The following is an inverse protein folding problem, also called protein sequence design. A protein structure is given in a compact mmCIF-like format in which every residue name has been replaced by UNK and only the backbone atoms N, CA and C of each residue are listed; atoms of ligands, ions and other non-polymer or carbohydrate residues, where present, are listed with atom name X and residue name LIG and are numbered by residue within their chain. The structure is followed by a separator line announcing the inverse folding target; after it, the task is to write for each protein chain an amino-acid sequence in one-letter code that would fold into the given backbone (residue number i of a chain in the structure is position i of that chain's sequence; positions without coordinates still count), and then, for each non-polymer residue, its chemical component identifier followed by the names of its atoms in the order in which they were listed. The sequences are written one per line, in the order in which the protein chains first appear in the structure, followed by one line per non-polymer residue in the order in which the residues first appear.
data_IF_953520297318
#
_entry.id   IF_953520297318
#
_cell.length_a   1.000
_cell.length_b   1.000
_cell.length_c   1.000
_cell.angle_alpha   90.00
_cell.angle_beta   90.00
_cell.angle_gamma   90.00
#
_symmetry.space_group_name_H-M   'P 1'
#
loop_
_entity.id
_entity.type
_entity.pdbx_description
1 polymer ?
#
# COMPACT_ATOMS: atom_id res chain seq x y z
N UNK A 1 55.11 47.91 33.02
CA UNK A 1 54.92 48.06 34.77
C UNK A 1 54.19 46.76 35.14
N UNK A 2 54.61 45.69 35.58
CA UNK A 2 55.40 45.75 36.70
C UNK A 2 53.43 45.66 37.75
N UNK A 3 53.00 45.08 38.60
CA UNK A 3 53.61 43.51 39.47
C UNK A 3 52.51 42.90 40.00
N UNK A 4 53.45 41.13 39.98
CA UNK A 4 52.70 40.32 40.64
C UNK A 4 52.56 40.64 41.89
N UNK A 5 51.78 39.67 42.83
CA UNK A 5 52.12 39.20 43.65
C UNK A 5 50.76 38.03 44.03
N UNK A 6 51.88 36.96 44.87
CA UNK A 6 50.63 35.55 45.13
C UNK A 6 51.20 35.72 46.74
N UNK A 7 49.80 35.09 47.42
CA UNK A 7 50.37 34.30 48.36
C UNK A 7 49.00 33.58 48.98
N UNK A 8 48.60 32.36 49.30
CA UNK A 8 49.37 31.53 49.85
C UNK A 8 48.46 30.89 51.03
N UNK A 9 47.75 29.86 51.90
CA UNK A 9 47.87 29.65 52.71
C UNK A 9 46.28 30.09 53.69
N UNK A 10 46.21 28.99 54.45
CA UNK A 10 46.15 27.36 55.43
C UNK A 10 44.58 27.10 55.31
N UNK A 11 44.59 25.69 55.29
CA UNK A 11 44.10 24.46 56.38
C UNK A 11 43.18 24.64 57.15
N UNK A 12 42.48 23.77 56.79
CA UNK A 12 41.78 22.50 58.19
C UNK A 12 39.94 22.49 58.17
N UNK A 13 40.45 21.18 57.16
CA UNK A 13 39.02 20.28 57.96
C UNK A 13 38.02 20.33 58.94
N UNK A 14 36.89 20.14 58.60
CA UNK A 14 35.74 19.22 58.97
C UNK A 14 34.85 18.09 58.19
N UNK A 15 35.18 17.19 58.78
CA UNK A 15 34.92 15.94 58.10
C UNK A 15 33.35 15.40 58.18
N UNK A 16 32.22 15.49 57.22
CA UNK A 16 30.74 15.35 57.36
C UNK A 16 30.47 13.68 56.83
N UNK A 17 30.47 13.05 57.20
CA UNK A 17 29.70 11.94 56.60
C UNK A 17 27.98 12.07 56.27
N UNK A 18 28.70 12.03 54.64
CA UNK A 18 27.62 12.50 53.84
C UNK A 18 26.81 10.78 53.25
N UNK A 19 26.07 10.26 54.09
CA UNK A 19 25.23 8.90 53.70
C UNK A 19 24.73 9.11 52.24
N UNK A 20 25.59 8.95 51.41
CA UNK A 20 25.01 8.56 49.81
C UNK A 20 23.72 7.73 49.80
N UNK A 21 22.24 8.19 50.21
CA UNK A 21 21.13 7.63 49.72
C UNK A 21 21.68 7.15 48.45
N UNK A 22 21.67 5.72 48.05
CA UNK A 22 21.70 5.60 46.58
C UNK A 22 20.15 5.07 46.64
N UNK A 23 19.37 5.58 46.34
CA UNK A 23 17.94 5.67 45.86
C UNK A 23 18.02 4.63 44.64
N UNK A 24 16.95 3.67 44.41
CA UNK A 24 17.30 3.03 43.11
C UNK A 24 16.91 3.92 42.27
N UNK A 25 17.91 4.39 41.19
CA UNK A 25 17.61 4.97 40.50
C UNK A 25 17.08 3.77 39.18
N UNK A 26 15.58 4.06 39.11
CA UNK A 26 14.64 3.28 38.55
C UNK A 26 15.04 3.84 36.82
N UNK A 27 16.12 2.56 36.66
CA UNK A 27 16.47 3.11 34.97
C UNK A 27 14.92 3.04 34.44
N UNK A 28 14.82 4.05 33.62
CA UNK A 28 13.74 4.59 33.08
C UNK A 28 14.01 3.43 31.49
N UNK A 29 13.48 2.38 31.16
CA UNK A 29 13.79 1.78 30.48
C UNK A 29 13.64 2.49 29.52
N UNK A 30 14.40 2.69 28.53
CA UNK A 30 13.72 3.68 26.70
C UNK A 30 12.80 3.02 26.40
N UNK A 31 12.07 3.94 25.63
CA UNK A 31 10.70 3.62 25.66
C UNK A 31 10.98 3.16 24.00
N UNK A 32 10.79 1.63 24.06
CA UNK A 32 11.25 1.02 22.73
C UNK A 32 10.21 1.77 21.51
N UNK A 33 11.14 2.04 20.28
CA UNK A 33 10.33 2.39 19.50
C UNK A 33 10.38 1.70 17.75
N UNK A 34 8.86 1.78 17.64
CA UNK A 34 8.55 0.37 16.42
C UNK A 34 9.35 2.13 15.16
N UNK A 35 9.40 1.49 14.24
CA UNK A 35 9.83 2.72 13.59
C UNK A 35 8.68 1.29 12.03
N UNK A 36 7.47 1.54 11.60
CA UNK A 36 6.77 0.96 10.76
C UNK A 36 6.62 2.23 9.32
N UNK A 37 7.22 1.19 7.65
CA UNK A 37 6.87 1.59 6.40
C UNK A 37 5.38 1.95 6.32
N UNK A 38 4.81 2.75 5.67
CA UNK A 38 3.60 2.96 4.59
C UNK A 38 3.77 3.63 3.87
N UNK A 39 2.68 3.95 2.99
CA UNK A 39 2.54 4.18 2.07
C UNK A 39 1.89 5.69 2.07
N UNK A 40 2.30 6.75 1.23
CA UNK A 40 1.43 8.18 1.55
C UNK A 40 0.42 8.73 1.36
N UNK A 41 -0.66 9.40 1.88
CA UNK A 41 -2.47 9.36 1.82
C UNK A 41 -2.68 8.97 2.78
N UNK A 42 -3.96 8.13 2.09
CA UNK A 42 -5.02 7.31 2.99
C UNK A 42 -4.20 6.22 3.99
N UNK A 43 -3.34 5.59 3.81
CA UNK A 43 -2.54 4.85 4.26
C UNK A 43 -2.38 5.36 5.50
N UNK A 44 -1.35 6.54 5.17
CA UNK A 44 -0.59 6.92 6.38
C UNK A 44 -1.72 7.98 7.74
N UNK A 45 -2.74 8.57 6.95
CA UNK A 45 -3.91 8.55 7.68
C UNK A 45 -4.33 7.68 8.57
N UNK A 46 -4.85 6.48 7.72
CA UNK A 46 -5.28 5.50 8.31
C UNK A 46 -4.00 5.01 9.87
N UNK A 47 -2.97 4.54 9.47
CA UNK A 47 -1.94 4.73 10.50
C UNK A 47 -2.06 5.59 11.77
N UNK A 48 -1.88 6.70 11.48
CA UNK A 48 -1.60 7.73 12.50
C UNK A 48 -3.11 8.42 13.07
N UNK A 49 -4.15 7.93 12.42
CA UNK A 49 -5.27 7.87 13.17
C UNK A 49 -6.20 6.33 14.24
N UNK A 50 -6.04 5.26 13.67
CA UNK A 50 -6.65 4.26 14.22
C UNK A 50 -5.13 3.12 14.21
N UNK A 51 -4.28 2.99 14.14
CA UNK A 51 -3.00 1.67 14.25
C UNK A 51 -2.47 2.44 15.29
N UNK A 52 -1.64 3.52 15.10
CA UNK A 52 -0.86 4.18 15.95
C UNK A 52 -1.26 4.06 17.45
N UNK A 53 -2.89 4.89 17.58
CA UNK A 53 -3.41 4.91 18.63
C UNK A 53 -3.69 3.59 19.50
N UNK A 54 -4.05 2.88 18.56
CA UNK A 54 -4.35 0.97 19.02
C UNK A 54 -2.98 0.42 19.33
N UNK A 55 -2.47 0.75 18.73
CA UNK A 55 -0.73 -0.36 18.86
C UNK A 55 -0.24 0.12 20.49
N UNK A 56 -0.29 1.71 20.69
CA UNK A 56 -0.17 2.12 21.98
C UNK A 56 -0.86 1.82 22.83
N UNK A 57 -2.12 1.76 22.52
CA UNK A 57 -3.32 1.24 23.99
C UNK A 57 -2.87 0.10 24.31
N UNK A 58 -2.45 -1.49 23.18
CA UNK A 58 -2.27 -2.28 23.43
C UNK A 58 -1.16 -3.08 24.04
N UNK A 59 0.00 -2.14 23.86
CA UNK A 59 1.73 -2.61 24.05
C UNK A 59 2.34 -1.87 25.10
N UNK A 60 1.66 -0.77 25.29
CA UNK A 60 2.54 0.68 26.14
C UNK A 60 3.77 1.18 25.22
N UNK A 61 4.02 0.64 24.39
CA UNK A 61 5.13 1.19 23.08
C UNK A 61 4.64 2.11 21.97
N UNK A 62 5.73 2.92 22.06
CA UNK A 62 5.33 3.87 20.68
C UNK A 62 6.15 3.24 18.90
N UNK A 63 4.76 3.53 18.04
CA UNK A 63 5.05 3.22 16.97
C UNK A 63 5.36 4.79 16.21
N UNK A 64 6.52 4.80 14.87
CA UNK A 64 6.58 6.26 14.08
C UNK A 64 6.27 5.66 12.87
N UNK A 65 5.69 6.34 11.85
CA UNK A 65 5.87 6.50 10.54
C UNK A 65 6.78 6.39 9.60
N UNK A 66 7.54 5.84 8.92
CA UNK A 66 8.43 6.19 7.48
C UNK A 66 7.74 6.11 6.52
N UNK A 67 6.85 7.41 6.30
CA UNK A 67 6.33 7.27 4.81
C UNK A 67 7.16 7.44 4.05
N UNK A 68 6.89 6.52 2.76
CA UNK A 68 7.68 6.16 1.29
C UNK A 68 7.07 4.67 0.53
N UNK A 69 7.03 5.48 -0.59
CA UNK A 69 6.79 4.66 -1.76
C UNK A 69 6.75 2.98 -1.63
N UNK A 70 6.85 1.83 -1.85
CA UNK A 70 6.98 1.05 -1.95
C UNK A 70 7.67 0.19 -2.66
N UNK A 71 8.71 1.16 -3.86
CA UNK A 71 9.75 0.53 -4.39
C UNK A 71 10.88 1.51 -3.89
N UNK A 72 10.29 2.56 -3.19
CA UNK A 72 11.81 3.49 -2.07
C UNK A 72 11.87 2.29 -0.88
N UNK A 73 10.84 1.91 -0.31
CA UNK A 73 11.18 0.71 0.24
C UNK A 73 11.85 -0.47 0.32
N UNK A 74 12.36 -0.67 -0.82
CA UNK A 74 13.17 -1.92 -1.38
C UNK A 74 14.17 -1.28 -1.33
N UNK A 75 14.67 -0.08 -1.97
CA UNK A 75 15.49 0.69 -2.39
C UNK A 75 16.80 1.33 -1.16
N UNK A 76 15.67 0.98 -0.23
CA UNK A 76 16.16 1.38 1.49
C UNK A 76 16.52 0.67 1.75
N UNK A 77 16.19 -0.55 1.68
CA UNK A 77 16.51 -2.15 2.85
C UNK A 77 17.63 -2.23 2.17
N UNK A 78 17.56 -2.67 0.37
CA UNK A 78 18.55 -3.01 0.12
C UNK A 78 20.18 -2.03 0.12
N UNK A 79 20.02 -0.71 0.46
CA UNK A 79 21.45 0.18 0.34
C UNK A 79 21.65 -0.33 2.28
N UNK A 80 20.63 -0.78 3.04
CA UNK A 80 21.06 -0.95 4.42
C UNK A 80 21.79 -2.20 4.65
N UNK A 81 21.61 -3.53 3.64
CA UNK A 81 21.96 -4.73 3.88
C UNK A 81 23.12 -4.95 4.50
N UNK A 82 23.08 -5.62 5.41
CA UNK A 82 24.37 -6.16 6.66
C UNK A 82 24.48 -4.77 7.71
N UNK A 83 23.23 -4.10 7.71
CA UNK A 83 22.96 -2.65 9.04
C UNK A 83 22.37 -3.10 9.01
N UNK A 84 21.20 -1.82 10.61
CA UNK A 84 20.37 -1.83 10.97
C UNK A 84 19.54 -1.25 10.09
N UNK A 85 18.32 -1.66 9.78
CA UNK A 85 17.37 -1.03 8.61
C UNK A 85 16.38 0.09 9.12
N UNK A 86 16.39 0.88 8.36
CA UNK A 86 15.79 1.97 8.04
C UNK A 86 14.41 1.87 8.97
N UNK A 87 13.41 0.83 9.09
CA UNK A 87 12.28 0.85 9.38
C UNK A 87 12.56 -1.28 9.54
N UNK A 88 11.63 -1.58 10.45
CA UNK A 88 11.37 -2.28 11.35
C UNK A 88 9.93 -3.32 10.52
N UNK A 89 9.29 -2.86 9.72
CA UNK A 89 8.01 -3.26 9.20
C UNK A 89 7.85 -2.40 7.63
N UNK A 90 7.94 -3.43 6.69
CA UNK A 90 7.45 -2.75 5.38
C UNK A 90 6.19 -2.59 4.80
N UNK A 91 5.93 -2.09 4.11
CA UNK A 91 4.40 -2.15 3.46
C UNK A 91 4.72 -2.21 1.91
N UNK A 92 4.00 -3.79 1.97
CA UNK A 92 4.12 -4.09 0.25
C UNK A 92 2.97 -4.24 -0.84
N UNK A 93 3.02 -3.64 -1.72
CA UNK A 93 2.21 -4.32 -2.66
C UNK A 93 3.36 -5.65 -3.53
N UNK A 94 1.65 -6.50 -4.03
CA UNK A 94 2.85 -7.89 -4.49
C UNK A 94 4.05 -7.66 -5.32
N UNK A 95 3.93 -6.64 -6.14
CA UNK A 95 5.59 -6.88 -6.86
C UNK A 95 6.59 -6.60 -6.04
N UNK A 96 6.69 -5.90 -5.44
CA UNK A 96 7.61 -5.64 -4.74
C UNK A 96 8.22 -6.76 -3.14
N UNK A 97 6.97 -7.61 -3.02
CA UNK A 97 7.26 -8.34 -2.24
C UNK A 97 8.04 -9.44 -2.80
N UNK A 98 8.34 -9.77 -4.00
CA UNK A 98 9.12 -10.45 -4.78
C UNK A 98 10.62 -9.86 -4.88
N UNK A 99 10.75 -8.82 -5.26
CA UNK A 99 11.83 -7.93 -5.14
C UNK A 99 12.60 -8.32 -3.91
N UNK A 100 11.70 -7.90 -2.74
CA UNK A 100 12.52 -8.09 -1.14
C UNK A 100 12.50 -9.27 -0.72
N UNK A 101 11.73 -10.81 -1.13
CA UNK A 101 12.23 -12.22 -0.87
C UNK A 101 13.57 -12.41 -1.54
N UNK A 102 13.59 -12.21 -2.97
CA UNK A 102 14.44 -12.34 -3.83
C UNK A 102 15.98 -11.66 -3.13
N UNK A 103 16.03 -10.80 -2.53
CA UNK A 103 17.06 -10.28 -2.14
C UNK A 103 17.52 -10.07 -0.39
N UNK A 104 16.15 -11.05 0.16
CA UNK A 104 16.44 -11.28 1.62
C UNK A 104 16.54 -9.81 2.27
N UNK A 105 15.19 -9.16 2.04
CA UNK A 105 15.45 -7.78 2.87
C UNK A 105 14.16 -8.09 3.98
N UNK A 106 13.54 -9.42 3.71
CA UNK A 106 12.50 -9.48 4.71
C UNK A 106 12.26 -10.63 5.17
N UNK A 107 11.64 -11.37 6.13
CA UNK A 107 12.29 -12.86 6.65
C UNK A 107 10.55 -13.00 6.81
N UNK A 108 10.43 -14.48 6.49
CA UNK A 108 9.30 -15.23 7.04
C UNK A 108 8.39 -15.11 8.50
N UNK A 109 7.44 -14.77 7.98
CA UNK A 109 6.11 -14.22 8.67
C UNK A 109 6.11 -15.47 9.80
N UNK A 110 6.76 -14.77 11.52
CA UNK A 110 6.23 -15.76 12.33
C UNK A 110 4.73 -15.81 12.88
N UNK A 111 4.15 -16.76 12.10
CA UNK A 111 2.23 -16.50 12.22
C UNK A 111 2.29 -17.41 13.81
N UNK A 112 2.94 -18.41 14.09
CA UNK A 112 3.19 -18.62 15.51
C UNK A 112 2.74 -17.64 17.16
N UNK A 113 3.53 -16.53 16.61
CA UNK A 113 3.42 -15.37 17.26
C UNK A 113 1.94 -14.30 17.21
N UNK A 114 1.51 -14.51 16.27
CA UNK A 114 0.07 -13.78 15.64
C UNK A 114 -1.24 -14.29 15.23
N UNK A 115 -1.87 -14.29 16.86
CA UNK A 115 -3.27 -14.95 16.72
C UNK A 115 -4.28 -14.16 15.15
N UNK A 116 -4.17 -13.34 14.59
CA UNK A 116 -4.96 -13.13 14.21
C UNK A 116 -4.82 -13.29 12.68
N UNK A 117 -3.79 -13.87 12.50
CA UNK A 117 -3.38 -14.42 11.13
C UNK A 117 -3.95 -15.62 10.51
N UNK A 118 -4.75 -16.29 11.32
CA UNK A 118 -5.60 -17.82 10.84
C UNK A 118 -6.71 -17.03 11.17
N UNK A 119 -7.50 -15.82 11.30
CA UNK A 119 -8.45 -15.35 11.04
C UNK A 119 -8.82 -14.87 9.52
N UNK A 120 -7.56 -14.65 8.76
CA UNK A 120 -7.65 -14.07 7.49
C UNK A 120 -8.21 -15.18 6.24
N UNK A 121 -8.70 -14.49 5.48
CA UNK A 121 -8.95 -15.65 4.57
C UNK A 121 -7.63 -16.10 3.90
N UNK A 122 -7.99 -17.36 3.38
CA UNK A 122 -6.65 -18.19 2.76
C UNK A 122 -5.93 -17.60 1.93
N UNK A 123 -6.44 -16.61 0.76
CA UNK A 123 -5.80 -15.93 -0.18
C UNK A 123 -4.65 -14.97 0.39
N UNK A 124 -5.09 -14.57 2.04
CA UNK A 124 -4.49 -13.15 2.16
C UNK A 124 -3.49 -14.08 3.36
N UNK A 125 -3.44 -15.34 3.41
CA UNK A 125 -2.31 -15.82 4.25
C UNK A 125 -1.11 -15.90 3.49
N UNK A 126 -0.14 -15.36 3.45
CA UNK A 126 0.72 -15.64 2.94
C UNK A 126 2.33 -15.74 3.81
N UNK A 127 3.31 -16.77 3.66
CA UNK A 127 4.43 -17.06 4.85
C UNK A 127 5.51 -15.77 5.06
N UNK A 128 5.61 -14.77 3.91
CA UNK A 128 6.55 -13.52 4.11
C UNK A 128 6.00 -12.41 4.82
N UNK A 129 4.57 -12.37 5.17
CA UNK A 129 3.67 -11.60 5.60
C UNK A 129 2.28 -11.45 5.14
N UNK A 130 1.47 -11.36 5.75
CA UNK A 130 -0.41 -11.14 5.73
C UNK A 130 -0.44 -10.17 4.96
N UNK A 131 -1.22 -10.42 3.67
CA UNK A 131 -1.85 -9.58 3.07
C UNK A 131 -2.97 -8.80 3.66
N UNK A 132 -2.78 -7.32 4.12
CA UNK A 132 -3.65 -7.04 4.82
C UNK A 132 -5.39 -5.84 4.00
N UNK A 133 -4.91 -6.11 2.93
CA UNK A 133 -6.11 -5.73 1.72
C UNK A 133 -5.55 -5.70 0.20
N UNK A 134 -6.85 -5.39 -0.93
CA UNK A 134 -6.33 -5.58 -2.10
C UNK A 134 -6.77 -4.47 -2.50
N UNK A 135 -6.22 -4.20 -3.69
CA UNK A 135 -6.24 -3.27 -4.62
C UNK A 135 -7.31 -3.90 -5.33
N UNK A 136 -8.13 -3.86 -6.42
CA UNK A 136 -9.09 -4.44 -7.03
C UNK A 136 -9.59 -3.11 -8.23
N UNK A 137 -9.19 -3.36 -9.21
CA UNK A 137 -10.13 -2.43 -10.66
C UNK A 137 -11.21 -3.19 -11.30
N UNK A 138 -11.58 -1.80 -11.74
CA UNK A 138 -13.06 -2.18 -12.88
C UNK A 138 -12.72 -0.78 -13.66
N UNK A 139 -14.23 -0.84 -13.83
CA UNK A 139 -14.31 0.56 -14.87
C UNK A 139 -14.62 1.80 -14.30
N UNK A 140 -14.25 3.06 -13.86
CA UNK A 140 -14.73 4.31 -13.85
C UNK A 140 -14.99 4.50 -14.53
N UNK A 141 -16.28 5.36 -14.15
CA UNK A 141 -16.94 5.84 -15.07
C UNK A 141 -17.40 7.02 -14.41
N UNK A 142 -18.11 8.41 -14.94
CA UNK A 142 -18.86 9.72 -14.50
C UNK A 142 -20.28 9.07 -15.02
N UNK A 143 -21.13 8.60 -13.86
CA UNK A 143 -22.24 8.23 -13.95
C UNK A 143 -23.71 9.71 -14.58
N UNK A 144 -23.07 10.86 -14.53
CA UNK A 144 -23.88 12.18 -15.19
C UNK A 144 -23.44 12.01 -16.60
N UNK A 145 -22.70 11.66 -17.39
CA UNK A 145 -22.63 11.40 -18.78
C UNK A 145 -22.74 9.94 -19.42
N UNK A 146 -22.89 9.00 -18.46
CA UNK A 146 -22.79 7.16 -18.70
C UNK A 146 -23.73 6.91 -18.13
N UNK A 147 -25.08 6.84 -18.29
CA UNK A 147 -26.22 6.49 -17.66
C UNK A 147 -26.02 4.68 -17.56
N UNK A 148 -25.43 4.05 -18.30
CA UNK A 148 -25.86 2.84 -18.30
C UNK A 148 -23.91 2.38 -17.59
N UNK A 149 -23.92 1.28 -16.78
CA UNK A 149 -22.53 1.28 -16.41
C UNK A 149 -21.64 0.41 -17.53
N UNK A 150 -20.60 0.59 -17.81
CA UNK A 150 -19.85 -0.44 -18.66
C UNK A 150 -19.39 -1.83 -18.31
N UNK A 151 -19.78 -2.53 -18.79
CA UNK A 151 -19.52 -4.09 -18.61
C UNK A 151 -18.62 -4.75 -18.63
N UNK A 152 -17.75 -4.16 -20.09
CA UNK A 152 -16.43 -4.81 -20.76
C UNK A 152 -15.71 -3.74 -20.55
N UNK A 153 -14.38 -4.23 -20.75
CA UNK A 153 -12.90 -3.30 -21.08
C UNK A 153 -13.26 -2.97 -22.65
N UNK A 154 -14.02 -3.62 -23.69
CA UNK A 154 -14.28 -3.77 -25.20
C UNK A 154 -15.13 -1.96 -24.89
N UNK A 155 -15.87 -1.89 -23.39
CA UNK A 155 -16.95 -0.53 -23.92
C UNK A 155 -15.94 0.67 -24.01
N UNK A 156 -14.45 0.51 -23.27
CA UNK A 156 -13.86 1.84 -24.00
C UNK A 156 -13.58 2.49 -25.20
N UNK A 157 -13.78 1.26 -25.89
CA UNK A 157 -13.43 1.29 -27.77
C UNK A 157 -14.56 2.33 -28.14
N UNK A 158 -15.70 2.38 -27.34
CA UNK A 158 -16.73 2.33 -27.95
C UNK A 158 -16.52 4.08 -28.52
N UNK A 159 -16.71 4.58 -30.08
CA UNK A 159 -16.30 5.99 -30.14
C UNK A 159 -17.07 6.95 -29.74
N UNK A 160 -18.17 6.24 -29.21
CA UNK A 160 -18.79 7.72 -28.28
C UNK A 160 -17.67 8.55 -26.59
N UNK A 161 -16.49 7.77 -26.83
CA UNK A 161 -15.64 8.26 -25.60
C UNK A 161 -14.96 8.90 -26.45
N UNK A 162 -14.76 9.33 -27.39
CA UNK A 162 -13.61 10.02 -28.21
C UNK A 162 -12.99 10.90 -27.47
N UNK A 163 -11.70 10.88 -27.17
CA UNK A 163 -10.92 12.06 -26.33
C UNK A 163 -11.56 12.15 -24.95
N UNK A 164 -12.53 11.17 -24.47
CA UNK A 164 -12.73 10.95 -22.96
C UNK A 164 -11.74 9.58 -22.37
N UNK A 165 -11.05 8.49 -22.67
CA UNK A 165 -10.84 7.51 -22.26
C UNK A 165 -9.68 7.91 -20.95
N UNK A 166 -9.38 8.12 -20.09
CA UNK A 166 -8.18 8.14 -19.13
C UNK A 166 -7.64 6.90 -19.13
N UNK A 167 -6.34 6.54 -19.42
CA UNK A 167 -5.37 6.12 -19.15
C UNK A 167 -4.08 6.39 -18.11
N UNK A 168 -3.49 5.72 -17.64
CA UNK A 168 -2.15 5.70 -16.60
C UNK A 168 -0.69 5.10 -17.17
N UNK A 169 0.07 5.63 -17.16
CA UNK A 169 1.48 4.91 -17.77
C UNK A 169 1.91 3.76 -17.22
N UNK A 170 2.50 2.91 -17.38
CA UNK A 170 2.58 1.51 -16.95
C UNK A 170 3.75 1.09 -15.92
N UNK A 171 4.40 2.51 -15.60
CA UNK A 171 5.32 2.34 -13.83
C UNK A 171 3.95 2.55 -12.80
N UNK A 172 2.87 2.96 -13.09
CA UNK A 172 1.72 2.32 -12.23
C UNK A 172 1.24 0.87 -12.31
N UNK A 173 1.26 0.05 -10.81
CA UNK A 173 0.01 -0.97 -10.69
C UNK A 173 -0.55 -0.99 -11.46
N UNK A 174 -2.01 0.00 -11.62
CA UNK A 174 -2.82 0.16 -12.19
C UNK A 174 -2.87 -0.14 -13.96
N UNK A 175 -1.77 0.77 -14.07
CA UNK A 175 -1.53 0.71 -15.58
C UNK A 175 -1.44 -0.67 -16.16
N UNK A 176 -0.09 -1.61 -15.17
CA UNK A 176 0.46 -3.01 -15.57
C UNK A 176 -1.09 -3.81 -15.54
N UNK A 177 -1.80 -3.96 -14.42
CA UNK A 177 -2.55 -4.44 -14.10
C UNK A 177 -3.68 -4.62 -14.71
N UNK A 178 -4.17 -3.35 -15.86
CA UNK A 178 -4.96 -3.27 -16.87
C UNK A 178 -4.55 -3.84 -18.10
N UNK A 179 -3.21 -3.53 -18.24
CA UNK A 179 -2.33 -4.07 -19.61
C UNK A 179 -2.52 -5.75 -19.68
N UNK A 180 -1.98 -5.89 -18.58
CA UNK A 180 -2.56 -7.48 -17.99
C UNK A 180 -3.37 -8.71 -18.40
N UNK A 181 -4.39 -7.85 -17.94
CA UNK A 181 -6.17 -8.21 -17.95
C UNK A 181 -6.38 -7.94 -19.54
N UNK A 182 -6.50 -6.74 -19.92
CA UNK A 182 -6.58 -6.96 -21.37
C UNK A 182 -6.02 -7.81 -22.14
N UNK A 183 -4.64 -7.84 -21.85
CA UNK A 183 -3.73 -9.14 -22.65
C UNK A 183 -4.27 -10.60 -22.58
N UNK A 184 -4.82 -10.76 -21.28
CA UNK A 184 -5.50 -12.12 -20.99
C UNK A 184 -6.35 -12.55 -21.88
N UNK A 185 -8.03 -11.27 -22.02
CA UNK A 185 -8.73 -11.19 -22.19
C UNK A 185 -8.95 -11.05 -24.06
N UNK A 186 -7.98 -10.86 -24.54
CA UNK A 186 -7.74 -10.99 -26.05
C UNK A 186 -6.80 -11.75 -26.42
N UNK A 187 -6.41 -12.96 -25.45
CA UNK A 187 -5.86 -14.32 -25.79
C UNK A 187 -4.15 -13.87 -25.91
N UNK A 188 -3.77 -13.07 -25.26
CA UNK A 188 -2.24 -13.04 -24.60
C UNK A 188 -2.28 -14.50 -23.81
N UNK A 189 -0.67 -14.10 -23.75
CA UNK A 189 -0.19 -14.69 -22.73
C UNK A 189 0.71 -13.80 -21.99
N UNK A 190 1.52 -14.37 -21.12
CA UNK A 190 2.45 -13.88 -19.88
C UNK A 190 3.76 -13.58 -20.62
N UNK A 191 4.11 -14.14 -21.69
CA UNK A 191 5.23 -14.35 -22.60
C UNK A 191 4.80 -13.21 -24.12
N UNK A 192 3.60 -12.89 -24.51
CA UNK A 192 2.96 -11.96 -25.17
C UNK A 192 2.05 -11.57 -24.86
N UNK A 193 2.75 -10.21 -25.01
CA UNK A 193 1.49 -8.63 -24.77
C UNK A 193 1.24 -7.89 -26.25
N UNK A 194 1.20 -8.71 -27.48
CA UNK A 194 0.72 -8.49 -28.46
C UNK A 194 -0.50 -7.97 -28.52
N UNK A 195 -1.06 -8.71 -27.78
CA UNK A 195 -3.05 -8.87 -28.20
C UNK A 195 -3.35 -7.84 -27.57
N UNK A 196 -2.85 -6.96 -26.02
CA UNK A 196 -3.06 -5.97 -25.05
C UNK A 196 -2.46 -4.36 -26.15
N UNK A 197 -1.44 -5.03 -26.72
CA UNK A 197 -0.83 -3.51 -27.09
C UNK A 197 -1.84 -2.73 -28.17
N UNK A 198 -1.67 -3.94 -29.26
CA UNK A 198 -3.14 -4.39 -30.39
C UNK A 198 -4.15 -3.33 -30.10
N UNK A 199 -4.98 -3.92 -28.44
CA UNK A 199 -5.51 -3.41 -28.20
C UNK A 199 -5.92 -1.91 -27.48
N UNK A 200 -4.81 -1.17 -27.08
CA UNK A 200 -4.13 -0.10 -26.78
C UNK A 200 -3.97 1.07 -27.79
N UNK A 201 -3.35 -0.06 -29.35
CA UNK A 201 -3.78 0.91 -30.17
C UNK A 201 -4.71 1.65 -30.98
N UNK A 202 -6.27 0.79 -30.78
CA UNK A 202 -7.12 0.34 -31.27
C UNK A 202 -7.79 1.45 -29.90
N UNK A 203 -7.50 1.90 -29.24
CA UNK A 203 -8.39 2.41 -27.86
C UNK A 203 -7.50 4.01 -28.14
N UNK A 204 -6.75 4.08 -28.58
CA UNK A 204 -6.20 5.73 -28.91
C UNK A 204 -6.85 6.87 -29.19
N UNK A 205 -7.77 6.73 -30.22
CA UNK A 205 -8.72 7.66 -30.78
C UNK A 205 -9.53 7.91 -29.91
N UNK A 206 -9.80 7.08 -28.44
CA UNK A 206 -10.97 7.72 -27.31
C UNK A 206 -9.65 8.06 -26.65
N UNK A 207 -8.58 7.64 -26.19
CA UNK A 207 -7.75 8.57 -24.77
C UNK A 207 -7.42 9.83 -25.24
N UNK A 208 -8.06 10.56 -23.64
CA UNK A 208 -8.27 12.06 -23.97
C UNK A 208 -6.69 12.25 -23.12
N UNK A 209 -6.81 11.52 -22.11
CA UNK A 209 -5.35 11.55 -21.41
C UNK A 209 -4.81 10.36 -20.80
N UNK A 210 -3.13 10.53 -20.65
CA UNK A 210 -2.92 9.12 -20.14
C UNK A 210 -1.53 10.28 -18.84
N UNK A 211 -2.31 9.64 -17.81
CA UNK A 211 -1.53 10.38 -16.36
C UNK A 211 -0.36 9.59 -15.64
N UNK A 212 0.66 9.90 -15.54
CA UNK A 212 1.98 9.76 -15.23
C UNK A 212 1.79 8.90 -13.82
N UNK A 213 1.00 9.38 -13.23
CA UNK A 213 0.73 8.69 -11.51
C UNK A 213 -0.82 8.97 -11.45
N UNK A 214 -0.85 8.51 -10.11
CA UNK A 214 -2.25 8.37 -9.65
C UNK A 214 -2.77 10.03 -9.10
N UNK A 215 -2.14 10.81 -8.51
CA UNK A 215 -2.16 11.87 -8.46
C UNK A 215 -2.61 12.85 -9.93
N UNK A 216 -1.97 12.91 -10.41
CA UNK A 216 -2.68 13.39 -11.84
C UNK A 216 -3.54 12.77 -12.26
N UNK A 217 -3.78 11.47 -12.36
CA UNK A 217 -5.30 10.88 -12.79
C UNK A 217 -6.03 11.37 -12.09
N UNK A 218 -5.88 11.35 -10.80
CA UNK A 218 -7.36 11.97 -10.00
C UNK A 218 -7.89 13.32 -10.66
N UNK A 219 -6.32 14.21 -10.91
CA UNK A 219 -6.64 15.61 -11.32
C UNK A 219 -7.61 15.36 -12.54
N UNK A 220 -7.33 14.57 -12.95
CA UNK A 220 -7.95 14.31 -14.57
C UNK A 220 -9.41 13.91 -14.56
N UNK A 221 -9.94 13.25 -13.42
CA UNK A 221 -11.03 13.58 -12.64
C UNK A 221 -11.68 14.41 -12.78
N UNK A 222 -11.18 15.27 -11.59
CA UNK A 222 -11.83 16.43 -10.46
C UNK A 222 -11.81 17.24 -12.10
N UNK A 223 -10.99 17.69 -12.64
CA UNK A 223 -11.14 18.45 -14.38
C UNK A 223 -12.15 18.33 -14.98
N UNK A 224 -12.65 16.55 -15.01
CA UNK A 224 -13.90 16.31 -15.83
C UNK A 224 -12.99 15.98 -17.04
N UNK A 225 -12.05 16.03 -17.48
CA UNK A 225 -10.85 15.64 -18.69
C UNK A 225 -11.14 14.43 -19.28
N UNK A 226 -11.46 13.69 -18.40
CA UNK A 226 -12.06 11.92 -18.73
C UNK A 226 -13.29 11.65 -17.60
N UNK A 227 -14.03 10.78 -19.04
CA UNK A 227 -15.39 10.05 -18.22
C UNK A 227 -15.30 8.82 -17.73
N UNK A 228 -14.30 7.95 -18.49
CA UNK A 228 -14.12 6.82 -18.37
C UNK A 228 -12.66 6.18 -18.50
N UNK A 229 -12.57 5.46 -18.04
CA UNK A 229 -11.30 4.60 -17.55
C UNK A 229 -11.11 3.33 -16.67
N UNK A 230 -10.14 2.72 -16.68
CA UNK A 230 -9.45 1.92 -15.72
C UNK A 230 -9.40 2.52 -14.57
N UNK A 231 -9.60 1.45 -13.22
CA UNK A 231 -9.74 2.97 -12.26
C UNK A 231 -10.19 1.84 -10.81
N UNK A 232 -9.30 2.25 -9.85
CA UNK A 232 -8.67 1.41 -8.82
C UNK A 232 -10.48 1.44 -7.78
N UNK A 233 -10.95 0.49 -6.92
CA UNK A 233 -12.03 0.40 -6.02
C UNK A 233 -11.93 2.24 -5.35
N UNK A 234 -10.96 1.67 -3.98
CA UNK A 234 -10.04 2.81 -2.98
C UNK A 234 -10.10 4.24 -3.81
N UNK A 235 -9.83 4.43 -5.08
CA UNK A 235 -9.71 5.69 -5.33
C UNK A 235 -11.05 6.50 -5.78
N UNK A 236 -11.72 5.56 -6.51
CA UNK A 236 -13.10 5.40 -7.16
C UNK A 236 -13.52 7.05 -5.42
N UNK A 237 -13.60 5.86 -4.48
CA UNK A 237 -14.15 6.08 -3.19
C UNK A 237 -13.60 7.40 -2.56
N UNK A 238 -11.72 7.77 -3.03
CA UNK A 238 -11.38 8.69 -2.76
C UNK A 238 -11.97 10.06 -3.39
N UNK A 239 -12.18 9.90 -4.74
CA UNK A 239 -12.30 10.72 -5.61
C UNK A 239 -14.39 10.81 -5.22
N UNK A 240 -15.01 10.16 -4.90
CA UNK A 240 -16.57 10.49 -4.35
C UNK A 240 -16.56 10.91 -3.18
N UNK A 241 -16.25 11.02 -2.32
CA UNK A 241 -15.54 11.90 -0.73
C UNK A 241 -15.04 13.23 -1.24
N UNK A 242 -14.83 13.55 -2.43
CA UNK A 242 -14.50 15.40 -3.10
C UNK A 242 -15.51 15.47 -3.79
N UNK A 243 -16.42 14.94 -3.70
CA UNK A 243 -17.67 15.75 -4.68
C UNK A 243 -17.69 15.15 -6.22
N UNK A 244 -16.29 14.87 -6.62
CA UNK A 244 -16.25 14.15 -7.81
C UNK A 244 -17.12 12.94 -8.57
N UNK A 245 -18.34 13.60 -9.66
CA UNK A 245 -18.99 12.41 -10.28
C UNK A 245 -18.27 11.07 -11.08
N UNK A 246 -17.83 9.97 -10.12
CA UNK A 246 -17.49 9.05 -10.22
C UNK A 246 -18.10 7.41 -9.40
N UNK A 247 -18.14 6.79 -10.05
CA UNK A 247 -18.78 5.38 -10.29
C UNK A 247 -17.63 4.05 -10.66
N UNK A 248 -17.24 2.77 -9.86
CA UNK A 248 -16.98 1.37 -10.64
C UNK A 248 -17.76 0.58 -10.75
N UNK A 249 -17.60 0.10 -12.05
CA UNK A 249 -18.55 -1.34 -12.75
C UNK A 249 -17.25 -1.83 -12.67
N UNK A 250 -17.59 -3.21 -12.19
CA UNK A 250 -16.93 -4.92 -12.40
C UNK A 250 -17.30 -4.84 -13.56
N UNK A 251 -16.10 -5.34 -14.76
CA UNK A 251 -16.77 -5.94 -16.14
C UNK A 251 -16.94 -7.34 -15.66
N UNK A 252 -18.07 -7.71 -16.84
CA UNK A 252 -18.48 -9.27 -16.54
C UNK A 252 -17.84 -10.57 -16.40
N UNK A 253 -15.93 -9.92 -16.86
CA UNK A 253 -14.84 -11.09 -17.24
C UNK A 253 -14.36 -10.95 -15.47
N UNK A 254 -15.12 -10.43 -14.74
CA UNK A 254 -14.72 -10.10 -13.27
C UNK A 254 -13.88 -9.29 -12.66
N UNK A 255 -13.46 -9.13 -11.13
CA UNK A 255 -12.61 -8.62 -11.01
C UNK A 255 -11.26 -9.10 -11.09
N UNK A 256 -9.96 -8.15 -11.28
CA UNK A 256 -8.66 -8.29 -10.91
C UNK A 256 -8.28 -7.32 -10.10
N UNK A 257 -6.80 -7.75 -9.46
CA UNK A 257 -6.48 -7.10 -8.61
C UNK A 257 -4.89 -7.58 -8.00
N UNK A 258 -4.34 -7.01 -7.13
CA UNK A 258 -3.00 -7.44 -6.43
C UNK A 258 -3.29 -7.15 -5.11
N UNK A 259 -2.71 -7.54 -4.21
CA UNK A 259 -2.61 -7.51 -2.49
C UNK A 259 -1.30 -6.24 -2.00
N UNK A 260 -1.58 -5.91 -1.24
CA UNK A 260 -1.14 -4.87 -0.32
C UNK A 260 -0.45 -5.61 1.26
N UNK A 261 0.53 -5.69 1.73
CA UNK A 261 0.79 -6.91 2.89
C UNK A 261 1.94 -6.23 3.68
N UNK A 262 2.06 -6.43 5.04
CA UNK A 262 2.87 -6.37 6.18
C UNK A 262 4.23 -7.24 5.90
N UNK A 263 5.26 -7.05 6.34
CA UNK A 263 6.43 -7.87 6.49
C UNK A 263 7.05 -7.17 7.25
N UNK A 264 8.00 -8.58 8.08
CA UNK A 264 8.90 -8.75 9.29
C UNK A 264 10.06 -7.87 8.33
N UNK A 265 10.96 -6.71 8.42
CA UNK A 265 11.87 -6.40 7.91
C UNK A 265 13.11 -7.89 8.43
N UNK A 266 14.24 -7.95 7.80
CA UNK A 266 15.29 -8.90 7.99
C UNK A 266 16.03 -7.75 9.15
N UNK A 267 16.90 -8.35 10.12
CA UNK A 267 17.56 -7.46 11.18
C UNK A 267 16.88 -6.26 11.80
N UNK A 268 15.29 -6.37 11.46
CA UNK A 268 14.82 -5.14 12.35
C UNK A 268 15.20 -5.11 13.97
N UNK A 269 15.04 -3.80 13.98
CA UNK A 269 15.44 -3.43 15.67
C UNK A 269 14.39 -4.19 16.35
N UNK A 270 13.21 -3.77 16.65
CA UNK A 270 11.88 -4.21 17.63
C UNK A 270 11.16 -5.65 17.00
N UNK A 271 11.78 -6.61 16.29
CA UNK A 271 11.18 -7.74 15.84
C UNK A 271 9.72 -8.32 16.27
N UNK A 272 9.96 -7.95 18.05
CA UNK A 272 8.49 -8.09 18.58
C UNK A 272 7.50 -7.52 18.77
N UNK A 273 7.95 -6.23 18.58
CA UNK A 273 7.00 -4.90 18.48
C UNK A 273 6.49 -5.24 17.05
N UNK A 274 7.13 -5.37 16.05
CA UNK A 274 6.64 -5.62 14.38
C UNK A 274 5.97 -6.31 14.16
N UNK A 275 6.19 -7.40 14.90
CA UNK A 275 4.95 -8.90 15.10
C UNK A 275 3.83 -8.21 15.55
N UNK A 276 3.82 -7.32 17.01
CA UNK A 276 2.43 -7.45 17.39
C UNK A 276 1.80 -6.26 16.48
N UNK A 277 2.46 -5.07 15.65
CA UNK A 277 2.28 -4.38 15.11
C UNK A 277 1.19 -4.81 13.55
N UNK A 278 1.89 -6.05 13.02
CA UNK A 278 1.44 -6.82 11.97
C UNK A 278 0.29 -7.11 12.39
N UNK A 279 0.68 -8.00 13.77
CA UNK A 279 -1.00 -8.47 13.61
C UNK A 279 -2.28 -7.75 14.39
N UNK A 280 -1.88 -6.44 14.58
CA UNK A 280 -2.73 -5.92 15.23
C UNK A 280 -3.82 -5.64 13.40
N UNK A 281 -3.25 -4.63 12.63
CA UNK A 281 -3.77 -4.60 11.31
C UNK A 281 -4.38 -6.14 10.80
N UNK A 282 -4.81 -7.07 11.58
CA UNK A 282 -5.05 -8.28 11.27
C UNK A 282 -6.36 -8.68 11.93
N UNK A 283 -6.51 -7.37 13.26
CA UNK A 283 -8.06 -7.94 13.84
C UNK A 283 -8.91 -7.30 13.19
N UNK A 284 -9.85 -8.29 13.30
CA UNK A 284 -11.16 -7.90 12.63
C UNK A 284 -12.29 -6.49 13.36
N UNK A 285 -11.64 -6.00 14.26
CA UNK A 285 -12.54 -4.67 14.84
C UNK A 285 -11.28 -3.42 13.68
N UNK A 286 -10.20 -3.69 14.13
CA UNK A 286 -9.47 -2.60 13.12
C UNK A 286 -9.82 -2.68 11.84
N UNK A 287 -9.65 -4.21 10.70
CA UNK A 287 -10.19 -4.01 9.67
C UNK A 287 -11.94 -3.76 9.59
N UNK A 288 -12.45 -3.41 10.23
CA UNK A 288 -13.73 -3.24 10.16
C UNK A 288 -13.73 -1.39 10.32
N UNK A 289 -12.91 -1.02 11.36
CA UNK A 289 -12.61 0.51 10.96
C UNK A 289 -11.76 1.08 9.52
N UNK A 290 -11.27 0.32 9.15
CA UNK A 290 -10.35 0.67 7.71
C UNK A 290 -10.66 0.29 6.81
N UNK A 291 -12.33 -0.56 6.62
CA UNK A 291 -13.47 -0.63 5.95
C UNK A 291 -14.51 0.66 5.46
N UNK A 292 -14.38 1.19 6.68
CA UNK A 292 -15.49 2.41 6.40
C UNK A 292 -14.80 3.69 6.04
N UNK A 293 -15.40 4.84 5.21
CA UNK A 293 -14.89 6.14 4.85
C UNK A 293 -14.09 6.92 5.79
N UNK A 294 -12.90 7.67 6.08
CA UNK A 294 -12.40 8.06 4.41
C UNK A 294 -11.35 6.89 4.44
N UNK A 295 -10.69 5.69 4.20
CA UNK A 295 -10.03 4.66 3.83
C UNK A 295 -10.75 3.86 3.21
N UNK A 296 -11.77 2.99 3.12
CA UNK A 296 -12.14 2.17 2.52
C UNK A 296 -11.11 1.36 1.74
N UNK A 297 -10.70 0.31 2.54
CA UNK A 297 -9.78 -0.67 2.79
C UNK A 297 -10.83 -1.62 2.82
N UNK A 298 -10.52 -2.59 1.47
CA UNK A 298 -10.87 -4.38 1.36
C UNK A 298 -10.53 -5.58 2.34
N UNK A 299 -11.31 -5.41 3.73
CA UNK A 299 -11.03 -6.65 4.58
C UNK A 299 -10.07 -7.66 4.12
N UNK A 300 -9.54 -8.56 4.38
CA UNK A 300 -9.31 -9.24 4.46
C UNK A 300 -9.12 -10.85 5.91
N UNK A 301 -9.68 -9.80 6.77
CA UNK A 301 -10.18 -11.42 7.77
C UNK A 301 -11.29 -11.71 7.48
N UNK A 302 -11.82 -12.66 7.85
CA UNK A 302 -12.92 -13.30 7.67
C UNK A 302 -14.21 -13.16 8.40
N UNK A 303 -13.78 -12.70 9.54
CA UNK A 303 -14.90 -12.19 10.21
C UNK A 303 -15.43 -10.71 10.17
N UNK A 304 -14.75 -10.25 9.47
CA UNK A 304 -14.90 -8.85 9.12
C UNK A 304 -17.04 -8.85 8.11
N UNK A 305 -17.24 -8.15 8.84
CA UNK A 305 -18.99 -8.28 8.14
C UNK A 305 -18.66 -6.66 6.82
N UNK A 306 -19.14 -7.43 5.65
CA UNK A 306 -19.03 -6.53 4.29
C UNK A 306 -20.23 -5.48 4.22
N UNK A 307 -19.76 -4.75 3.86
CA UNK A 307 -20.87 -3.82 4.57
C UNK A 307 -20.29 -2.05 3.48
N UNK A 308 -21.26 -1.04 3.13
CA UNK A 308 -20.41 0.42 2.53
C UNK A 308 -20.26 0.19 1.09
N UNK A 309 -19.56 0.42 0.75
CA UNK A 309 -19.37 0.84 -0.95
C UNK A 309 -18.34 -0.41 -1.24
N UNK A 310 -17.88 -1.34 -0.63
CA UNK A 310 -17.85 -2.24 -1.16
C UNK A 310 -18.79 -3.47 -1.73
N UNK A 311 -20.20 -3.32 -0.67
CA UNK A 311 -21.01 -4.10 -1.13
C UNK A 311 -22.08 -3.42 -1.98
N UNK A 312 -21.73 -2.24 -2.31
CA UNK A 312 -22.47 -1.59 -3.19
C UNK A 312 -21.59 -1.79 -4.46
N UNK A 313 -20.40 -1.72 -4.80
CA UNK A 313 -19.49 -1.43 -5.92
C UNK A 313 -18.73 -2.33 -6.28
N UNK A 314 -18.94 -3.45 -5.72
CA UNK A 314 -17.15 -4.80 -5.56
C UNK A 314 -17.71 -6.11 -5.19
N UNK A 315 -18.19 -6.06 -4.52
CA UNK A 315 -18.46 -7.57 -3.83
C UNK A 315 -19.94 -7.99 -2.89
N UNK A 316 -20.20 -9.17 -3.32
CA UNK A 316 -21.78 -9.25 -2.24
C UNK A 316 -21.17 -10.08 -0.94
N UNK A 317 -19.93 -10.90 -1.02
CA UNK A 317 -19.94 -11.35 0.12
C UNK A 317 -18.70 -11.62 0.29
N UNK A 318 -18.40 -12.50 1.71
CA UNK A 318 -16.47 -12.81 1.69
C UNK A 318 -16.15 -14.12 0.55
N UNK A 319 -17.04 -14.86 0.34
CA UNK A 319 -16.65 -15.44 -1.22
C UNK A 319 -16.34 -14.92 -2.33
N UNK A 320 -17.30 -13.98 -2.86
CA UNK A 320 -17.15 -13.33 -3.88
C UNK A 320 -15.33 -12.56 -3.60
N UNK A 321 -15.09 -12.06 -2.50
CA UNK A 321 -13.52 -11.42 -2.69
C UNK A 321 -12.80 -12.37 -2.65
N UNK A 322 -12.61 -14.18 -2.21
CA UNK A 322 -12.18 -15.02 -2.50
C UNK A 322 -11.72 -15.57 -3.62
N UNK A 323 -12.89 -14.42 -4.64
CA UNK A 323 -12.90 -15.34 -5.85
C UNK A 323 -12.01 -13.84 -7.28
N UNK A 324 -11.75 -12.92 -6.36
CA UNK A 324 -11.25 -11.88 -7.05
C UNK A 324 -9.65 -12.72 -7.52
N UNK A 325 -9.38 -12.38 -8.87
CA UNK A 325 -8.23 -12.87 -9.37
C UNK A 325 -7.01 -11.86 -9.41
N UNK A 326 -5.82 -12.77 -9.29
CA UNK A 326 -4.81 -12.16 -9.14
C UNK A 326 -3.85 -12.25 -10.06
N UNK A 327 -3.08 -11.10 -10.25
CA UNK A 327 -2.05 -11.14 -11.56
C UNK A 327 -0.88 -11.97 -10.22
N UNK A 328 0.07 -12.49 -11.71
CA UNK A 328 1.29 -13.88 -11.07
C UNK A 328 2.03 -12.60 -11.16
N UNK A 329 2.17 -12.29 -10.44
CA UNK A 329 3.59 -10.65 -10.45
C UNK A 329 5.16 -11.70 -10.47
N UNK A 330 5.12 -12.78 -10.39
CA UNK A 330 6.62 -13.26 -10.49
C UNK A 330 6.58 -13.48 -12.33
N UNK A 331 5.52 -13.53 -12.40
CA UNK A 331 5.68 -13.88 -14.26
C UNK A 331 5.69 -12.19 -15.39
N UNK A 332 5.33 -11.38 -14.43
CA UNK A 332 5.21 -9.95 -14.65
C UNK A 332 6.61 -8.97 -14.65
N UNK A 333 6.81 -9.00 -13.28
CA UNK A 333 7.79 -8.21 -12.94
C UNK A 333 9.30 -8.56 -14.07
N UNK A 334 9.70 -9.29 -14.29
CA UNK A 334 11.05 -9.92 -15.17
C UNK A 334 10.63 -8.89 -16.49
N UNK A 335 9.39 -8.82 -17.05
CA UNK A 335 9.22 -8.03 -18.07
C UNK A 335 9.04 -6.17 -18.29
N UNK A 336 8.49 -6.52 -16.81
CA UNK A 336 8.19 -5.02 -16.52
C UNK A 336 8.47 -3.19 -17.16
N UNK A 337 9.71 -3.37 -16.86
CA UNK A 337 10.70 -2.21 -18.19
C UNK A 337 10.82 -2.61 -19.37
N UNK A 338 10.68 -3.89 -19.97
CA UNK A 338 10.44 -3.97 -21.37
C UNK A 338 8.83 -3.41 -21.91
N UNK A 339 7.53 -3.95 -20.98
CA UNK A 339 6.53 -3.44 -20.98
C UNK A 339 6.30 -1.69 -21.24
N UNK A 340 6.81 -1.29 -20.19
CA UNK A 340 7.19 0.31 -20.13
C UNK A 340 7.58 1.00 -21.13
N UNK A 341 8.85 0.64 -21.59
CA UNK A 341 9.46 0.81 -22.58
C UNK A 341 8.67 0.61 -24.11
N UNK A 342 8.25 -0.41 -24.38
CA UNK A 342 6.87 -0.59 -25.13
C UNK A 342 5.87 0.68 -24.82
N UNK A 343 5.22 0.75 -24.11
CA UNK A 343 3.85 1.35 -23.69
C UNK A 343 4.63 2.50 -24.23
N UNK A 344 5.78 3.55 -23.91
CA UNK A 344 6.24 4.70 -23.96
C UNK A 344 6.72 4.86 -25.47
N UNK A 345 6.86 4.03 -25.97
CA UNK A 345 7.44 4.22 -27.74
C UNK A 345 6.30 3.84 -28.66
N UNK A 346 5.28 3.19 -27.71
CA UNK A 346 3.64 2.65 -29.06
C UNK A 346 2.98 3.54 -28.83
N UNK A 347 2.49 3.66 -27.23
CA UNK A 347 0.82 4.34 -27.07
C UNK A 347 1.33 6.20 -26.42
N UNK A 348 2.31 6.28 -25.47
CA UNK A 348 2.43 7.25 -25.26
C UNK A 348 2.85 8.62 -26.28
N UNK A 349 3.67 8.69 -26.88
CA UNK A 349 3.92 9.38 -27.99
C UNK A 349 2.79 10.55 -28.25
#
# INVERSE_FOLDING_TARGET
MRTTIARRHLLRSAGALGLALAGPRLALAEAKTLVAATFPGTWSEADRNVILPAFKQKTGAVATQSIILGGDQVSRLAAAKGNQPPFDVAFFDSPQVIDAVRDGLIVEYPVAKSPNFKELLPSAQDKWGPKITMQVIGIGYNPNKITTPPMSWDDLLDPKYKGRVGLTALNSQLGIAFLVEVNRLKGGTDDNFDPAFKFLAQLLPNVGAIAANLGAYATLWQQEQVDIAPYNFNFVQTLKAKDVPVELSIPSSGAVGWSTSLHLVTNAAEPELAVQYIDLHLDASIQDQLMKPPYDAIPTNAHVKLEGAITKSLVKSQDDLAKIRTIDWEKINPQRSALIDRFNREIKT
#
